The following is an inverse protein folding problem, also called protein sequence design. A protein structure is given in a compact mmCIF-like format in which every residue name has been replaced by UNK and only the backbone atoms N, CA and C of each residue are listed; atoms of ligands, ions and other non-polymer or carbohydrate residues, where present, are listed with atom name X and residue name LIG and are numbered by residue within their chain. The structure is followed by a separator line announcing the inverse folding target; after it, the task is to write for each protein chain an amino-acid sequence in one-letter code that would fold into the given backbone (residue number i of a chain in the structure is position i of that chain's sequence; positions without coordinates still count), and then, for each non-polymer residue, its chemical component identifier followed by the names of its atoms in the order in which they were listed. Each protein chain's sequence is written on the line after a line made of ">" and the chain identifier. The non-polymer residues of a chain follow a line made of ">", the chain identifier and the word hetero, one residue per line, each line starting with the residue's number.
data_IF_313937289951
#
_entry.id   IF_313937289951
#
_cell.length_a   1.000
_cell.length_b   1.000
_cell.length_c   1.000
_cell.angle_alpha   90.00
_cell.angle_beta   90.00
_cell.angle_gamma   90.00
#
_symmetry.space_group_name_H-M   'P 1'
#
loop_
_entity.id
_entity.type
_entity.pdbx_description
1 polymer ?
#
# COMPACT_ATOMS: atom_id res chain seq x y z
N UNK A 1 31.93 19.36 -18.80
CA UNK A 1 30.89 19.14 -17.99
C UNK A 1 29.86 18.40 -18.54
N UNK A 2 29.92 17.58 -17.24
CA UNK A 2 29.18 16.62 -16.90
C UNK A 2 28.17 17.13 -16.23
N UNK A 3 27.03 16.81 -16.68
CA UNK A 3 25.29 17.43 -16.19
C UNK A 3 25.24 16.02 -15.52
N UNK A 4 25.71 16.44 -13.79
CA UNK A 4 25.39 15.01 -12.66
C UNK A 4 23.98 15.31 -12.47
N UNK A 5 23.24 13.67 -13.07
CA UNK A 5 21.91 13.48 -13.20
C UNK A 5 21.76 13.35 -11.50
N UNK A 6 20.81 13.96 -11.30
CA UNK A 6 20.40 14.06 -9.82
C UNK A 6 19.91 13.04 -9.81
N UNK A 7 20.46 12.34 -8.38
CA UNK A 7 20.01 11.03 -7.91
C UNK A 7 18.43 10.95 -7.89
N UNK A 8 17.86 9.78 -8.56
CA UNK A 8 16.82 9.75 -8.45
C UNK A 8 15.69 10.21 -6.63
N UNK A 9 15.37 10.90 -6.70
CA UNK A 9 14.70 10.96 -5.17
C UNK A 9 13.90 9.67 -4.94
N UNK A 10 14.86 9.28 -3.82
CA UNK A 10 14.08 7.74 -3.01
C UNK A 10 12.85 8.46 -2.49
N UNK A 11 11.90 8.28 -2.35
CA UNK A 11 10.42 8.31 -1.54
C UNK A 11 10.11 7.13 -1.54
N UNK A 12 10.16 6.95 0.03
CA UNK A 12 9.31 5.67 0.58
C UNK A 12 7.59 5.96 0.05
N UNK A 13 6.59 4.49 0.39
CA UNK A 13 5.35 5.24 0.03
C UNK A 13 4.38 6.18 1.07
N UNK A 14 5.32 6.30 2.31
CA UNK A 14 4.32 7.25 2.93
C UNK A 14 4.87 8.43 2.28
N UNK A 15 6.31 9.25 2.10
CA UNK A 15 6.40 10.37 1.00
C UNK A 15 5.77 10.53 -0.13
N UNK A 16 5.20 9.56 -0.57
CA UNK A 16 4.81 9.37 -2.00
C UNK A 16 3.22 9.79 -1.74
N UNK A 17 2.48 9.11 -0.94
CA UNK A 17 1.31 9.51 -0.38
C UNK A 17 1.47 10.54 0.06
N UNK A 18 2.39 10.97 1.15
CA UNK A 18 2.40 12.87 1.53
C UNK A 18 2.53 13.59 0.68
N UNK A 19 3.43 13.55 -1.05
CA UNK A 19 3.54 14.04 -1.88
C UNK A 19 1.93 14.66 -2.38
N UNK A 20 1.71 13.37 -3.05
CA UNK A 20 0.24 13.43 -3.92
C UNK A 20 -0.68 14.03 -2.75
N UNK A 21 -0.71 14.66 -1.63
CA UNK A 21 -1.41 15.18 -0.78
C UNK A 21 -0.68 16.64 -0.34
N UNK A 22 0.30 16.77 -0.74
CA UNK A 22 0.73 18.25 -0.89
C UNK A 22 0.62 18.87 -1.76
N UNK A 23 0.33 18.27 -2.82
CA UNK A 23 0.12 18.93 -3.81
C UNK A 23 -1.31 19.23 -3.62
N UNK A 24 -2.59 18.71 -2.90
CA UNK A 24 -3.55 19.35 -2.61
C UNK A 24 -3.60 20.56 -1.69
N UNK A 25 -2.56 20.79 -1.14
CA UNK A 25 -2.43 22.21 0.04
C UNK A 25 -1.94 22.96 -0.76
N UNK A 26 -1.20 23.20 -2.05
CA UNK A 26 -0.58 24.72 -1.80
C UNK A 26 -1.52 25.26 -3.03
N UNK A 27 -2.37 24.24 -3.91
CA UNK A 27 -3.12 24.97 -4.44
C UNK A 27 -4.47 25.28 -3.91
N UNK A 28 -4.84 26.79 -3.45
CA UNK A 28 -6.41 26.84 -3.10
C UNK A 28 -7.23 26.75 -4.27
N UNK A 29 -8.07 25.35 -4.43
CA UNK A 29 -9.31 24.99 -5.24
C UNK A 29 -9.80 26.14 -6.33
N UNK A 30 -8.95 26.36 -6.88
CA UNK A 30 -9.44 27.60 -7.77
C UNK A 30 -8.98 26.88 -9.63
N UNK A 31 -8.06 25.78 -9.78
CA UNK A 31 -7.83 25.31 -10.86
C UNK A 31 -7.76 23.51 -10.53
N UNK A 32 -8.47 23.09 -9.98
CA UNK A 32 -8.46 21.87 -10.57
C UNK A 32 -10.12 21.74 -10.16
N UNK A 33 -10.83 20.75 -11.42
CA UNK A 33 -11.44 20.26 -11.88
C UNK A 33 -11.76 19.55 -10.27
N UNK A 34 -13.17 20.07 -10.21
CA UNK A 34 -13.19 18.99 -8.55
C UNK A 34 -14.11 17.84 -9.06
N UNK A 35 -13.58 16.70 -9.87
CA UNK A 35 -13.83 15.49 -10.34
C UNK A 35 -13.18 14.67 -10.81
N UNK A 36 -11.44 14.67 -10.29
CA UNK A 36 -10.63 13.71 -10.67
C UNK A 36 -10.39 13.29 -9.85
N UNK A 37 -11.00 11.85 -9.43
CA UNK A 37 -10.52 10.62 -9.17
C UNK A 37 -9.11 10.35 -9.18
N UNK A 38 -7.90 10.65 -7.63
CA UNK A 38 -6.71 10.16 -7.91
C UNK A 38 -6.20 8.80 -7.53
N UNK A 39 -7.21 8.19 -7.59
CA UNK A 39 -6.72 6.55 -7.15
C UNK A 39 -8.16 5.81 -7.85
N UNK A 40 -7.34 4.83 -8.59
CA UNK A 40 -7.94 4.28 -9.76
C UNK A 40 -8.09 2.89 -9.48
N UNK A 41 -9.17 2.34 -8.99
CA UNK A 41 -9.30 1.14 -9.27
C UNK A 41 -9.35 -0.54 -10.37
N UNK A 42 -9.57 -1.27 -10.02
CA UNK A 42 -9.84 -2.15 -11.26
C UNK A 42 -9.31 -1.90 -12.95
N UNK A 43 -8.14 -1.11 -13.23
CA UNK A 43 -7.41 -1.72 -14.30
C UNK A 43 -6.94 -2.98 -14.49
N UNK A 44 -6.82 -3.42 -15.73
CA UNK A 44 -6.66 -4.87 -15.79
C UNK A 44 -5.09 -4.99 -15.70
N UNK A 45 -4.56 -5.88 -14.74
CA UNK A 45 -3.28 -6.00 -13.95
C UNK A 45 -2.00 -6.37 -16.08
N UNK A 46 -3.31 -6.66 -16.49
CA UNK A 46 -2.25 -7.83 -17.67
C UNK A 46 -1.82 -6.22 -18.87
N UNK A 47 -2.76 -5.40 -18.81
CA UNK A 47 -1.97 -4.10 -19.52
C UNK A 47 -0.62 -3.16 -19.41
N UNK A 48 -0.34 -3.59 -18.77
CA UNK A 48 1.24 -3.03 -17.58
C UNK A 48 1.95 -4.08 -17.26
N UNK A 49 3.19 -4.45 -18.25
CA UNK A 49 4.13 -5.24 -18.24
C UNK A 49 4.47 -5.04 -17.31
N UNK A 50 5.16 -4.08 -16.23
CA UNK A 50 5.35 -3.65 -14.87
C UNK A 50 4.48 -4.24 -13.49
N UNK A 51 3.43 -3.72 -13.66
CA UNK A 51 2.55 -4.42 -13.03
C UNK A 51 1.80 -6.19 -12.97
N UNK A 52 2.12 -6.71 -14.19
CA UNK A 52 2.12 -8.10 -14.47
C UNK A 52 2.88 -8.22 -13.91
N UNK A 53 4.16 -8.31 -13.98
CA UNK A 53 5.54 -9.17 -13.51
C UNK A 53 5.57 -9.13 -12.16
N UNK A 54 4.89 -7.73 -11.55
CA UNK A 54 5.34 -7.58 -9.92
C UNK A 54 4.07 -8.13 -9.00
N UNK A 55 3.01 -8.37 -9.80
CA UNK A 55 1.70 -9.87 -9.56
C UNK A 55 2.17 -11.29 -9.65
N UNK A 56 2.94 -11.14 -10.76
CA UNK A 56 3.57 -12.69 -10.92
C UNK A 56 4.49 -12.91 -9.87
N UNK A 57 5.38 -12.32 -9.41
CA UNK A 57 6.16 -12.07 -8.50
C UNK A 57 5.43 -12.38 -7.24
N UNK A 58 4.87 -11.37 -6.60
CA UNK A 58 4.16 -11.61 -5.65
C UNK A 58 3.30 -13.29 -5.23
N UNK A 59 2.94 -13.55 -6.49
CA UNK A 59 2.13 -14.84 -6.45
C UNK A 59 3.61 -15.96 -6.02
N UNK A 60 4.86 -16.17 -6.68
CA UNK A 60 5.43 -16.31 -6.49
C UNK A 60 5.75 -16.60 -4.93
N UNK A 61 5.99 -15.74 -4.36
CA UNK A 61 6.69 -14.95 -3.15
C UNK A 61 5.73 -14.93 -1.98
N UNK A 62 4.57 -15.75 -2.34
CA UNK A 62 3.19 -15.32 -1.38
C UNK A 62 3.08 -16.00 -0.04
N UNK A 63 3.56 -16.84 0.25
CA UNK A 63 4.04 -17.41 1.53
C UNK A 63 5.27 -16.51 2.65
N UNK A 64 6.61 -16.52 1.50
CA UNK A 64 7.39 -15.69 2.55
C UNK A 64 6.88 -14.07 2.75
N UNK A 65 5.89 -13.47 1.73
CA UNK A 65 5.15 -12.31 1.99
C UNK A 65 4.54 -12.01 3.25
N UNK A 66 3.35 -13.49 3.44
CA UNK A 66 2.50 -13.33 3.96
C UNK A 66 3.13 -13.53 5.43
N UNK A 67 4.22 -14.47 5.74
CA UNK A 67 4.95 -14.80 6.68
C UNK A 67 5.67 -13.04 7.76
N UNK A 68 6.37 -12.45 6.56
CA UNK A 68 6.81 -11.03 6.84
C UNK A 68 5.89 -10.08 6.77
N UNK A 69 4.29 -10.01 6.21
CA UNK A 69 2.95 -9.01 7.06
C UNK A 69 3.13 -9.67 8.58
N UNK A 70 2.51 -10.82 8.54
CA UNK A 70 2.49 -11.36 10.13
C UNK A 70 3.53 -10.75 11.16
N UNK A 71 4.72 -10.64 10.92
CA UNK A 71 5.62 -10.12 11.11
C UNK A 71 5.49 -8.73 11.51
N UNK A 72 5.21 -8.02 10.51
CA UNK A 72 5.07 -6.75 10.50
C UNK A 72 4.53 -6.61 11.78
N UNK A 73 2.96 -7.18 11.45
CA UNK A 73 1.77 -7.03 12.13
C UNK A 73 1.68 -7.17 14.09
N UNK A 74 2.93 -8.25 13.90
CA UNK A 74 3.03 -8.17 15.12
C UNK A 74 4.11 -7.43 16.18
N UNK A 75 4.81 -7.09 15.47
CA UNK A 75 6.12 -6.30 15.60
C UNK A 75 5.18 -4.50 15.71
N UNK A 76 4.51 -4.47 14.92
CA UNK A 76 3.85 -2.97 15.20
C UNK A 76 2.59 -3.05 16.13
N UNK A 77 2.31 -4.11 16.31
CA UNK A 77 0.83 -4.05 16.79
C UNK A 77 -0.36 -3.51 16.35
N UNK A 78 -0.26 -2.96 14.41
CA UNK A 78 -1.25 -2.26 14.06
C UNK A 78 -1.36 -2.85 12.70
N UNK A 79 -3.10 -2.77 12.39
CA UNK A 79 -2.98 -3.27 10.97
C UNK A 79 -2.55 -2.45 9.89
N UNK A 80 -2.03 -3.22 9.24
CA UNK A 80 -1.27 -2.97 7.98
C UNK A 80 -1.19 -3.80 6.67
N UNK A 81 -0.29 -3.22 5.84
CA UNK A 81 -0.32 -3.34 4.59
C UNK A 81 1.37 -3.47 3.87
N UNK A 82 1.64 -4.19 3.04
CA UNK A 82 2.85 -4.22 2.29
C UNK A 82 2.58 -3.86 1.07
N UNK A 83 3.34 -2.50 1.09
CA UNK A 83 2.51 -1.77 -0.28
C UNK A 83 4.03 -1.40 -1.11
N UNK A 84 3.85 -1.74 -2.56
CA UNK A 84 4.65 -1.79 -3.62
C UNK A 84 4.45 -0.71 -4.75
N UNK A 85 5.69 -0.20 -5.22
CA UNK A 85 5.87 0.79 -6.20
C UNK A 85 5.91 0.24 -7.55
N UNK A 86 5.09 -0.67 -8.27
CA UNK A 86 5.48 -1.10 -9.95
C UNK A 86 6.69 -0.38 -10.63
N UNK A 87 7.19 0.50 -10.17
CA UNK A 87 8.06 1.57 -11.64
C UNK A 87 9.43 0.94 -10.41
N UNK A 88 9.42 1.19 -9.48
CA UNK A 88 10.16 1.39 -8.41
C UNK A 88 11.40 -0.27 -8.31
N UNK A 89 12.34 0.12 -8.02
CA UNK A 89 13.30 -0.72 -7.89
C UNK A 89 14.56 -0.26 -7.20
N UNK A 90 15.13 -1.33 -6.19
CA UNK A 90 16.77 -0.96 -5.53
C UNK A 90 17.70 -0.92 -6.12
N UNK A 91 18.11 0.12 -6.34
CA UNK A 91 19.65 0.19 -7.64
C UNK A 91 20.82 -1.00 -7.12
N UNK A 92 20.57 -1.65 -5.75
CA UNK A 92 21.64 -2.79 -5.47
C UNK A 92 20.67 -3.95 -5.61
N UNK A 93 19.54 -4.11 -5.91
CA UNK A 93 18.40 -4.93 -5.89
C UNK A 93 17.41 -4.93 -6.91
N UNK A 94 18.03 -4.73 -8.06
CA UNK A 94 16.94 -4.35 -9.29
C UNK A 94 15.92 -5.60 -9.70
N UNK A 95 16.16 -6.98 -9.08
CA UNK A 95 15.44 -7.92 -9.75
C UNK A 95 14.18 -7.98 -8.57
N UNK A 96 14.28 -7.54 -7.27
CA UNK A 96 13.71 -7.32 -6.68
C UNK A 96 12.66 -6.25 -5.97
N UNK A 97 11.26 -6.34 -6.13
CA UNK A 97 10.91 -5.64 -5.56
C UNK A 97 10.68 -4.96 -4.01
N UNK A 98 10.79 -3.41 -3.92
CA UNK A 98 10.57 -2.63 -2.73
C UNK A 98 9.10 -2.82 -1.60
N UNK A 99 9.05 -3.25 -0.87
CA UNK A 99 7.41 -2.86 0.31
C UNK A 99 7.54 -2.33 1.37
N UNK A 100 6.92 -1.22 1.22
CA UNK A 100 6.96 -0.40 2.94
C UNK A 100 5.57 -1.02 3.23
N UNK A 101 5.83 -0.99 4.34
CA UNK A 101 4.41 -1.66 5.33
C UNK A 101 4.14 -0.32 5.95
N UNK A 102 2.76 0.30 5.18
CA UNK A 102 1.76 1.16 5.25
C UNK A 102 0.56 0.85 6.53
N UNK A 103 0.25 1.94 7.25
CA UNK A 103 -0.37 1.83 8.68
C UNK A 103 -2.27 2.21 8.24
N UNK A 104 -3.02 1.82 9.14
CA UNK A 104 -4.66 2.63 8.87
C UNK A 104 -4.05 4.23 8.63
N UNK A 105 -3.02 4.41 9.76
CA UNK A 105 -3.51 6.05 10.15
C UNK A 105 -2.74 6.90 8.74
N UNK A 106 -1.18 6.02 7.86
CA UNK A 106 -1.22 6.31 6.48
C UNK A 106 -1.67 6.75 5.75
N UNK A 107 -3.07 5.34 5.58
CA UNK A 107 -4.31 5.71 4.02
C UNK A 107 -5.51 6.60 4.75
N UNK A 108 -5.39 6.96 5.94
CA UNK A 108 -6.69 7.69 6.21
C UNK A 108 -6.79 9.01 5.49
N UNK A 109 -5.46 9.64 5.19
CA UNK A 109 -4.94 10.90 4.87
C UNK A 109 -5.39 10.86 2.87
N UNK A 110 -5.49 9.43 2.12
CA UNK A 110 -5.67 9.54 0.83
C UNK A 110 -6.91 9.73 0.90
N UNK A 111 -8.11 9.64 2.16
CA UNK A 111 -9.10 9.95 1.16
C UNK A 111 -9.77 8.53 0.63
N UNK A 112 -9.07 7.40 0.14
CA UNK A 112 -9.92 7.06 -0.40
C UNK A 112 -10.64 5.44 0.25
N UNK A 113 -11.74 5.59 0.01
CA UNK A 113 -12.43 4.78 0.56
C UNK A 113 -12.24 3.44 0.79
N UNK A 114 -11.89 2.74 -0.50
CA UNK A 114 -11.41 1.50 -0.90
C UNK A 114 -9.88 0.88 0.25
N UNK A 115 -8.89 1.72 -0.13
CA UNK A 115 -7.93 1.89 0.58
C UNK A 115 -8.14 1.82 2.35
N UNK A 116 -9.06 2.18 2.57
CA UNK A 116 -9.26 2.48 4.01
C UNK A 116 -10.21 1.28 4.74
N UNK A 117 -11.30 1.17 3.33
CA UNK A 117 -11.97 -0.27 3.91
C UNK A 117 -11.07 -1.61 4.30
N UNK A 118 -10.25 -1.64 2.90
CA UNK A 118 -9.45 -2.81 2.75
C UNK A 118 -8.80 -2.85 4.13
N UNK A 119 -7.92 -1.67 4.89
CA UNK A 119 -7.29 -1.81 6.27
C UNK A 119 -8.09 -2.01 7.27
N UNK A 120 -9.34 -1.08 7.49
CA UNK A 120 -9.88 -1.24 8.45
C UNK A 120 -10.69 -2.34 8.83
N UNK A 121 -10.94 -3.82 7.70
CA UNK A 121 -11.79 -4.06 8.17
C UNK A 121 -11.50 -5.78 7.97
N UNK A 122 -10.15 -6.18 7.17
CA UNK A 122 -9.41 -7.18 7.08
C UNK A 122 -9.09 -8.16 8.25
N UNK A 123 -8.70 -9.38 8.09
CA UNK A 123 -8.64 -10.01 9.19
C UNK A 123 -6.71 -10.15 9.43
N UNK A 124 -6.11 -9.47 9.95
CA UNK A 124 -4.58 -9.61 10.23
C UNK A 124 -3.99 -10.78 10.58
N UNK A 125 -4.99 -11.93 11.16
CA UNK A 125 -4.39 -13.00 12.34
C UNK A 125 -4.63 -14.37 10.66
N UNK A 126 -5.50 -13.92 10.34
CA UNK A 126 -5.67 -14.79 8.43
C UNK A 126 -5.33 -14.37 7.57
N UNK A 127 -4.77 -12.91 6.92
CA UNK A 127 -4.16 -12.67 6.01
C UNK A 127 -3.52 -11.61 5.56
N UNK A 128 -2.40 -11.90 5.36
CA UNK A 128 -2.05 -10.20 4.90
C UNK A 128 -2.26 -9.43 3.58
N UNK A 129 -2.31 -8.04 3.50
CA UNK A 129 -2.71 -7.13 2.61
C UNK A 129 -1.58 -7.05 1.91
N UNK A 130 -1.20 -6.98 0.18
CA UNK A 130 -0.58 -6.45 -0.50
C UNK A 130 -0.89 -5.66 -1.56
N UNK A 131 -0.48 -4.11 -1.61
CA UNK A 131 -1.45 -3.63 -2.44
C UNK A 131 -0.20 -2.97 -3.35
N UNK A 132 -0.49 -2.35 -4.59
CA UNK A 132 0.64 -2.35 -5.96
C UNK A 132 0.26 -1.17 -6.21
N UNK A 133 1.01 -0.14 -6.86
CA UNK A 133 0.38 1.02 -7.16
C UNK A 133 1.65 1.17 -8.30
N UNK A 134 0.54 1.98 -9.60
CA UNK A 134 1.63 2.63 -10.61
C UNK A 134 0.87 3.84 -10.38
N UNK A 135 1.76 4.98 -10.60
CA UNK A 135 1.75 6.70 -10.42
C UNK A 135 1.84 6.56 -12.33
N UNK A 136 0.80 7.45 -12.16
CA UNK A 136 0.90 8.11 -13.99
C UNK A 136 2.00 8.81 -14.07
N UNK A 137 2.25 9.23 -15.50
CA UNK A 137 3.63 9.88 -15.82
C UNK A 137 3.64 11.52 -15.19
N UNK A 138 2.52 11.67 -15.03
CA UNK A 138 2.02 13.39 -14.64
C UNK A 138 2.25 12.94 -12.85
N UNK A 139 2.21 12.07 -11.97
CA UNK A 139 2.69 11.80 -10.65
C UNK A 139 1.16 12.20 -9.95
N UNK A 140 0.12 12.76 -10.54
CA UNK A 140 -0.78 13.53 -10.47
C UNK A 140 -2.42 12.46 -10.06
N UNK A 141 -2.30 11.17 -10.62
CA UNK A 141 -2.79 10.23 -10.23
C UNK A 141 -2.37 8.57 -9.93
N UNK A 142 -2.95 7.71 -9.66
CA UNK A 142 -2.16 6.29 -9.31
C UNK A 142 -3.40 5.34 -9.85
N UNK A 143 -2.84 3.90 -10.04
CA UNK A 143 -3.70 2.84 -10.24
C UNK A 143 -3.25 2.02 -9.10
N UNK A 144 -4.18 1.64 -8.06
CA UNK A 144 -3.77 0.45 -7.14
C UNK A 144 -4.65 -0.93 -7.56
N UNK A 145 -4.18 -1.90 -7.30
CA UNK A 145 -4.34 -3.03 -7.23
C UNK A 145 -4.43 -3.90 -5.73
N UNK A 146 -5.02 -4.59 -5.47
CA UNK A 146 -5.20 -5.46 -3.95
C UNK A 146 -4.87 -6.55 -4.32
N UNK A 147 -3.57 -7.35 -3.44
CA UNK A 147 -4.06 -8.91 -3.38
C UNK A 147 -3.85 -9.29 -1.77
N UNK A 148 -5.21 -10.29 -1.32
CA UNK A 148 -4.70 -10.50 0.03
C UNK A 148 -4.17 -12.14 -0.04
N UNK A 149 -3.22 -12.42 0.69
CA UNK A 149 -2.33 -13.13 0.79
C UNK A 149 -2.74 -14.12 2.08
N UNK A 150 -3.10 -15.27 2.17
CA UNK A 150 -3.38 -16.51 3.32
C UNK A 150 -2.04 -16.81 4.28
N UNK A 151 -2.79 -16.17 5.30
CA UNK A 151 -1.05 -16.60 5.85
C UNK A 151 -0.60 -18.46 6.24
N UNK A 152 0.26 -18.30 6.04
CA UNK A 152 0.57 -20.07 6.08
C UNK A 152 -0.04 -20.81 7.41
N UNK A 153 -0.13 -21.81 7.10
CA UNK A 153 -0.47 -22.62 8.46
C UNK A 153 0.63 -22.87 9.58
N UNK A 154 2.07 -22.80 9.29
CA UNK A 154 3.27 -22.89 9.96
C UNK A 154 3.48 -21.97 10.84
N UNK A 155 3.25 -20.77 10.32
CA UNK A 155 2.97 -19.22 11.04
C UNK A 155 2.41 -18.97 11.57
N UNK A 156 0.72 -19.45 11.18
CA UNK A 156 -0.51 -18.91 12.32
C UNK A 156 -0.42 -20.15 13.40
N UNK A 157 0.16 -21.66 13.48
CA UNK A 157 0.55 -22.15 14.61
C UNK A 157 1.61 -21.91 15.01
N UNK A 158 2.46 -21.05 14.99
CA UNK A 158 3.76 -20.93 15.36
C UNK A 158 3.61 -19.37 16.09
N UNK A 159 2.73 -18.74 16.13
CA UNK A 159 2.35 -17.25 16.85
C UNK A 159 1.22 -17.16 17.26
N UNK A 160 0.18 -18.46 17.03
CA UNK A 160 -1.28 -18.27 17.38
C UNK A 160 -1.62 -17.07 18.64
N UNK A 161 -1.11 -17.46 19.71
CA UNK A 161 -1.38 -16.85 20.53
C UNK A 161 -1.14 -15.28 21.10
N UNK A 162 0.16 -15.24 19.99
CA UNK A 162 0.26 -13.86 20.01
C UNK A 162 -0.58 -12.85 19.15
N UNK A 163 -0.95 -13.94 17.43
CA UNK A 163 -1.82 -13.24 16.95
C UNK A 163 -2.95 -13.29 17.58
N UNK A 164 -3.56 -13.98 17.76
CA UNK A 164 -4.96 -13.33 18.52
C UNK A 164 -5.00 -12.69 19.63
N UNK A 165 -4.45 -12.59 20.60
CA UNK A 165 -3.75 -11.39 21.54
C UNK A 165 -3.83 -10.14 21.18
N UNK A 166 -3.28 -9.77 19.90
CA UNK A 166 -2.99 -8.61 19.05
C UNK A 166 -4.74 -8.00 18.43
N UNK A 167 -5.45 -8.91 17.73
CA UNK A 167 -5.87 -9.05 17.07
C UNK A 167 -7.37 -8.48 17.74
N UNK A 168 -7.67 -9.13 19.40
CA UNK A 168 -8.12 -8.95 20.07
C UNK A 168 -7.98 -7.49 20.29
N UNK A 169 -6.54 -6.79 20.79
CA UNK A 169 -6.98 -5.61 21.95
C UNK A 169 -7.29 -4.79 20.37
N UNK A 170 -6.66 -4.92 19.10
CA UNK A 170 -7.13 -4.52 17.71
C UNK A 170 -8.74 -4.02 17.40
N UNK A 171 -9.48 -4.96 17.57
CA UNK A 171 -11.12 -5.51 17.56
C UNK A 171 -11.72 -4.29 18.54
N UNK A 172 -10.59 -3.76 19.40
CA UNK A 172 -11.75 -3.05 20.39
C UNK A 172 -11.27 -1.18 19.99
N UNK A 173 -10.51 -1.22 18.80
CA UNK A 173 -10.23 0.17 17.60
C UNK A 173 -11.47 0.19 16.89
N UNK A 174 -11.56 1.51 17.37
CA UNK A 174 -12.91 2.26 16.23
C UNK A 174 -11.91 2.65 14.79
N UNK A 175 -11.95 1.97 14.02
CA UNK A 175 -11.97 2.94 12.56
C UNK A 175 -12.54 3.62 11.94
N UNK A 176 -12.06 4.93 11.70
CA UNK A 176 -12.97 6.10 11.07
C UNK A 176 -12.71 6.16 9.82
N UNK A 177 -13.45 5.90 8.74
CA UNK A 177 -13.45 6.13 7.50
C UNK A 177 -13.48 7.14 6.93
N UNK A 178 -12.62 7.98 6.48
CA UNK A 178 -12.59 9.68 6.31
C UNK A 178 -12.61 9.95 4.93
N UNK A 179 -13.62 9.99 3.84
CA UNK A 179 -14.06 10.01 2.75
C UNK A 179 -14.28 11.35 2.20
N UNK A 180 -13.87 12.27 0.62
CA UNK A 180 -14.08 13.27 0.40
C UNK A 180 -16.02 13.29 -0.39
N UNK A 181 -16.60 13.89 0.69
CA UNK A 181 -17.81 13.70 0.19
C UNK A 181 -18.21 15.33 -0.75
N UNK A 182 -18.27 14.58 -2.49
CA UNK A 182 -18.69 15.70 -3.51
C UNK A 182 -20.03 15.63 -3.02
N UNK A 183 -20.61 16.73 -3.06
CA UNK A 183 -21.81 17.86 -2.87
C UNK A 183 -21.88 18.30 -4.21
#
# INVERSE_FOLDING_TARGET
>A
MEVEAEDPIWMSVSEILAELLWKKRIWPSTIINDQQTRIYWSFDPKKDSRVHSLLTWIGAMGHALATLGVHKFLETGERGALMANATYRHPDYQDEPCFDWVTFEDVVDTHDKILQESMAFYSPENQVLVFIFLLSESGNSMAIWRRKLDTPLHVHNQWHIDLEKTARILSKIKYVITVDLYV
#
